data_IF_822100617799
#
_entry.id   IF_822100617799
#
_cell.length_a   1.000
_cell.length_b   1.000
_cell.length_c   1.000
_cell.angle_alpha   90.00
_cell.angle_beta   90.00
_cell.angle_gamma   90.00
#
_symmetry.space_group_name_H-M   'P 1'
#
loop_
_entity.id
_entity.type
_entity.pdbx_description
1 polymer ?
#
# COMPACT_ATOMS: atom_id res chain seq x y z
N UNK A 1 -20.86 -13.53 16.89
CA UNK A 1 -20.45 -14.75 17.75
C UNK A 1 -18.62 -14.54 17.37
N UNK A 2 -17.80 -14.60 17.79
CA UNK A 2 -15.93 -14.47 18.19
C UNK A 2 -15.37 -15.49 17.45
N UNK A 3 -15.06 -15.44 16.46
CA UNK A 3 -14.56 -16.68 15.05
C UNK A 3 -13.04 -16.37 16.14
N UNK A 4 -12.47 -17.72 16.44
CA UNK A 4 -11.39 -18.20 16.31
C UNK A 4 -10.27 -18.10 15.23
N UNK A 5 -9.14 -17.46 15.31
CA UNK A 5 -8.01 -16.94 14.40
C UNK A 5 -7.20 -18.02 14.90
N UNK A 6 -6.44 -18.23 13.58
CA UNK A 6 -5.02 -19.12 13.59
C UNK A 6 -4.24 -18.11 13.45
N UNK A 7 -3.58 -18.31 14.68
CA UNK A 7 -1.61 -17.46 15.03
C UNK A 7 -0.98 -17.95 14.30
N UNK A 8 -1.04 -19.03 13.42
CA UNK A 8 0.44 -19.50 13.32
C UNK A 8 0.91 -18.48 12.07
N UNK A 9 2.36 -18.48 12.80
CA UNK A 9 3.21 -17.73 12.28
C UNK A 9 3.55 -17.75 10.92
N UNK A 10 3.78 -18.60 10.41
CA UNK A 10 4.30 -18.99 9.30
C UNK A 10 3.33 -18.56 7.99
N UNK A 11 1.90 -19.00 8.81
CA UNK A 11 0.58 -18.40 7.91
C UNK A 11 0.13 -16.95 7.79
N UNK A 12 0.37 -16.20 8.90
CA UNK A 12 0.21 -14.87 8.99
C UNK A 12 1.49 -14.26 9.19
N UNK A 13 2.61 -14.83 8.57
CA UNK A 13 3.43 -13.94 8.46
C UNK A 13 3.94 -12.70 7.34
N UNK A 14 3.24 -13.50 5.82
CA UNK A 14 2.98 -12.05 5.10
C UNK A 14 2.37 -11.30 5.23
N UNK A 15 1.27 -10.72 5.13
CA UNK A 15 0.16 -10.81 6.09
C UNK A 15 0.62 -9.18 7.12
N UNK A 16 1.05 -10.04 7.98
CA UNK A 16 2.23 -9.41 9.30
C UNK A 16 3.19 -8.14 8.30
N UNK A 17 3.80 -8.61 7.41
CA UNK A 17 5.07 -8.10 6.63
C UNK A 17 4.65 -7.09 6.18
N UNK A 18 3.47 -6.87 5.08
CA UNK A 18 2.88 -6.09 4.67
C UNK A 18 2.38 -4.77 5.65
N UNK A 19 1.66 -5.27 6.36
CA UNK A 19 1.35 -4.27 7.80
C UNK A 19 2.14 -3.39 8.10
N UNK A 20 3.20 -4.07 8.27
CA UNK A 20 4.51 -3.51 8.97
C UNK A 20 5.24 -2.46 7.82
N UNK A 21 5.14 -2.48 6.94
CA UNK A 21 5.71 -1.61 5.77
C UNK A 21 5.20 -0.27 5.92
N UNK A 22 4.97 0.77 6.36
CA UNK A 22 4.37 2.00 6.56
C UNK A 22 4.17 2.43 4.64
N UNK A 23 5.28 2.12 3.89
CA UNK A 23 5.25 3.19 2.90
C UNK A 23 4.93 2.45 1.73
N UNK A 24 4.91 1.19 2.25
CA UNK A 24 4.03 0.20 1.21
C UNK A 24 2.75 0.42 1.13
N UNK A 25 2.05 0.19 2.38
CA UNK A 25 0.88 0.57 2.69
C UNK A 25 0.54 2.12 2.22
N UNK A 26 1.00 3.39 2.45
CA UNK A 26 0.76 4.73 1.62
C UNK A 26 0.92 4.54 0.06
N UNK A 27 2.19 3.73 -0.20
CA UNK A 27 2.22 4.06 -1.78
C UNK A 27 0.72 3.13 -2.52
N UNK A 28 0.32 1.75 -2.22
CA UNK A 28 -0.95 1.01 -2.52
C UNK A 28 -2.02 2.16 -2.08
N UNK A 29 -2.46 2.78 -1.22
CA UNK A 29 -3.82 3.56 -0.80
C UNK A 29 -3.72 4.55 -1.86
N UNK A 30 -2.05 5.21 -1.96
CA UNK A 30 -2.44 6.41 -3.12
C UNK A 30 -2.74 6.09 -4.49
N UNK A 31 -2.38 4.53 -5.00
CA UNK A 31 -2.63 4.20 -6.38
C UNK A 31 -3.94 3.98 -6.02
N UNK A 32 -4.78 3.49 -4.97
CA UNK A 32 -6.17 3.17 -5.07
C UNK A 32 -7.00 4.12 -5.39
N UNK A 33 -6.22 5.49 -4.40
CA UNK A 33 -7.01 7.07 -4.68
C UNK A 33 -6.79 7.73 -6.01
N UNK A 34 -6.48 6.99 -6.72
CA UNK A 34 -5.55 7.09 -8.53
C UNK A 34 -7.09 7.59 -9.16
N UNK A 35 -7.49 8.27 -9.52
CA UNK A 35 -8.79 8.40 -10.67
C UNK A 35 -8.86 7.20 -11.71
N UNK A 36 -7.45 6.67 -12.42
CA UNK A 36 -7.26 5.64 -13.08
C UNK A 36 -6.60 4.67 -12.53
N UNK A 37 -7.08 3.38 -13.25
CA UNK A 37 -6.23 1.84 -12.81
C UNK A 37 -4.91 1.74 -12.88
N UNK A 38 -3.91 2.82 -13.37
CA UNK A 38 -2.72 3.08 -13.47
C UNK A 38 -2.29 4.54 -13.21
N UNK A 39 -0.73 3.83 -12.99
CA UNK A 39 -0.40 5.53 -12.18
C UNK A 39 0.87 5.46 -12.41
N UNK A 40 1.83 6.81 -13.20
CA UNK A 40 3.33 6.97 -13.62
C UNK A 40 3.61 7.25 -12.36
N UNK A 41 5.13 6.83 -12.31
CA UNK A 41 5.96 6.68 -10.69
C UNK A 41 5.85 8.60 -10.70
N UNK A 42 6.15 9.45 -11.37
CA UNK A 42 6.16 11.16 -11.05
C UNK A 42 4.73 11.38 -11.05
N UNK A 43 3.88 10.77 -11.24
CA UNK A 43 2.16 11.23 -10.20
C UNK A 43 2.02 10.74 -9.14
N UNK A 44 2.94 9.27 -9.44
CA UNK A 44 2.55 8.77 -7.54
C UNK A 44 3.99 9.85 -7.14
N UNK A 45 4.80 9.90 -7.37
CA UNK A 45 6.04 10.35 -6.44
C UNK A 45 4.90 11.89 -5.70
N UNK A 46 4.59 12.59 -6.85
CA UNK A 46 3.68 14.01 -6.50
C UNK A 46 3.14 13.57 -5.39
N UNK A 47 2.01 12.82 -5.07
CA UNK A 47 1.06 12.47 -4.19
C UNK A 47 1.70 11.99 -2.55
N UNK A 48 3.05 12.02 -3.08
CA UNK A 48 3.73 11.61 -1.39
C UNK A 48 4.83 12.51 -1.20
N UNK A 49 4.79 13.34 -0.70
CA UNK A 49 5.74 14.46 -0.26
C UNK A 49 6.91 14.11 0.81
N UNK A 50 6.58 13.10 1.60
CA UNK A 50 7.24 12.95 2.61
C UNK A 50 7.97 11.70 2.10
N UNK A 51 8.10 11.50 1.04
CA UNK A 51 9.14 9.81 0.56
C UNK A 51 9.87 10.55 -0.10
N UNK A 52 11.20 10.14 -0.07
CA UNK A 52 12.34 10.50 -1.66
C UNK A 52 12.27 9.45 -3.06
N UNK A 53 12.58 9.92 -3.89
CA UNK A 53 12.47 9.30 -5.25
C UNK A 53 13.08 7.72 -4.54
N UNK A 54 14.08 7.73 -4.23
CA UNK A 54 15.00 6.21 -3.95
C UNK A 54 13.82 5.61 -2.82
N UNK A 55 13.29 5.76 -1.70
CA UNK A 55 12.19 5.54 -0.98
C UNK A 55 11.47 4.91 -1.79
N UNK A 56 11.15 5.97 -2.34
CA UNK A 56 9.76 5.58 -3.41
C UNK A 56 10.10 4.12 -4.53
N UNK A 57 11.06 4.30 -4.99
CA UNK A 57 11.61 3.17 -6.08
C UNK A 57 12.26 1.79 -5.41
N UNK A 58 12.28 1.98 -4.06
CA UNK A 58 12.59 0.89 -3.04
C UNK A 58 11.34 0.21 -3.01
N UNK A 59 10.45 1.23 -2.49
CA UNK A 59 8.97 0.41 -1.81
C UNK A 59 8.26 -0.59 -3.12
N UNK A 60 8.31 0.46 -4.37
CA UNK A 60 7.34 -0.39 -5.41
C UNK A 60 8.19 -1.57 -5.78
N UNK A 61 9.58 -1.59 -5.30
CA UNK A 61 10.50 -2.71 -5.92
C UNK A 61 9.92 -3.76 -4.99
N UNK A 62 9.41 -3.73 -3.92
CA UNK A 62 9.05 -4.60 -2.94
C UNK A 62 7.71 -4.47 -3.16
N UNK A 63 6.99 -3.69 -3.81
CA UNK A 63 5.38 -4.51 -3.75
C UNK A 63 5.38 -5.49 -5.14
N UNK A 64 6.43 -4.91 -6.16
CA UNK A 64 6.45 -5.62 -7.36
C UNK A 64 6.76 -7.07 -6.95
N UNK A 65 7.94 -7.10 -5.92
CA UNK A 65 8.18 -8.41 -5.66
C UNK A 65 6.92 -10.07 -4.34
N UNK A 66 6.60 -8.70 -4.15
CA UNK A 66 5.17 -9.09 -3.31
C UNK A 66 4.08 -9.40 -3.73
N UNK A 67 3.87 -9.36 -5.48
CA UNK A 67 2.77 -9.31 -6.10
C UNK A 67 1.89 -8.78 -6.09
N UNK A 68 2.34 -7.49 -5.34
CA UNK A 68 1.01 -6.43 -5.15
C UNK A 68 1.00 -5.28 -6.09
N UNK A 69 1.59 -5.20 -6.49
CA UNK A 69 1.65 -4.47 -7.50
C UNK A 69 2.20 -4.79 -9.28
N UNK A 70 1.60 -4.01 -10.22
CA UNK A 70 2.48 -4.42 -11.53
C UNK A 70 2.80 -3.76 -12.48
N UNK A 71 3.81 -3.49 -13.10
CA UNK A 71 4.60 -3.03 -13.63
C UNK A 71 4.29 -2.74 -15.23
N UNK A 72 3.86 -1.69 -15.84
CA UNK A 72 4.07 -1.88 -17.41
C UNK A 72 4.53 -0.69 -18.08
N UNK A 73 5.60 -0.82 -18.93
CA UNK A 73 6.55 -0.12 -19.70
C UNK A 73 5.71 -0.32 -20.86
N UNK A 74 5.89 1.44 -21.59
CA UNK A 74 4.82 1.95 -22.33
C UNK A 74 6.14 2.19 -22.96
N UNK A 75 6.76 1.69 -24.50
CA UNK A 75 7.54 2.54 -25.79
C UNK A 75 6.89 3.28 -26.51
N UNK A 76 7.38 4.45 -25.81
CA UNK A 76 7.20 5.53 -27.16
C UNK A 76 8.31 6.32 -27.06
N UNK A 77 7.99 8.01 -27.54
CA UNK A 77 9.23 8.74 -28.08
C UNK A 77 9.84 9.34 -26.20
N UNK A 78 9.21 8.93 -25.69
CA UNK A 78 9.50 9.66 -24.04
C UNK A 78 9.34 8.54 -23.55
N UNK A 79 9.76 6.97 -23.02
CA UNK A 79 9.05 5.83 -22.61
C UNK A 79 8.54 6.27 -21.22
N UNK A 80 7.73 5.58 -21.00
CA UNK A 80 6.89 5.90 -19.00
C UNK A 80 6.64 4.29 -19.01
N UNK A 81 6.81 4.40 -17.18
CA UNK A 81 6.32 2.91 -16.82
C UNK A 81 5.05 3.57 -15.66
N UNK A 82 3.97 2.41 -15.55
CA UNK A 82 2.53 2.67 -14.91
C UNK A 82 2.68 1.94 -14.28
N UNK A 83 2.61 2.04 -12.88
CA UNK A 83 1.98 1.01 -11.82
C UNK A 83 0.74 0.89 -11.68
N UNK A 84 0.08 -0.90 -11.19
CA UNK A 84 -1.21 -1.10 -10.69
C UNK A 84 -1.03 -1.39 -9.72
N UNK A 85 -2.66 -1.60 -8.94
CA UNK A 85 -2.77 -2.34 -8.49
C UNK A 85 -2.91 -4.10 -8.50
N UNK A 86 -2.31 -5.17 -7.99
CA UNK A 86 -3.57 -6.72 -8.47
C UNK A 86 -4.62 -6.64 -7.25
N UNK A 87 -4.70 -7.59 -8.25
CA UNK A 87 -6.65 -7.97 -7.16
C UNK A 87 -6.23 -8.50 -5.84
N UNK A 88 -5.38 -9.32 -5.90
CA UNK A 88 -4.92 -9.08 -4.29
C UNK A 88 -5.17 -8.43 -3.07
N UNK A 89 -4.27 -7.11 -4.01
CA UNK A 89 -3.69 -6.02 -3.60
C UNK A 89 -5.12 -5.30 -2.80
N UNK A 90 -5.93 -4.89 -3.84
CA UNK A 90 -7.34 -4.55 -3.42
C UNK A 90 -7.84 -5.17 -2.85
N UNK A 91 -8.03 -6.42 -2.83
CA UNK A 91 -8.96 -7.01 -1.67
C UNK A 91 -8.08 -6.78 -0.36
N UNK A 92 -6.83 -6.47 -0.25
CA UNK A 92 -6.02 -6.34 0.83
C UNK A 92 -6.57 -5.50 1.64
N UNK A 93 -6.38 -4.42 0.56
CA UNK A 93 -6.36 -2.86 0.80
C UNK A 93 -8.03 -2.80 1.11
N UNK A 94 -8.94 -3.21 1.14
CA UNK A 94 -10.16 -3.16 2.01
C UNK A 94 -10.29 -3.65 2.94
N UNK A 95 -9.66 -4.82 3.53
CA UNK A 95 -9.60 -5.30 4.43
C UNK A 95 -8.80 -4.02 5.83
N UNK A 96 -8.01 -3.56 4.96
CA UNK A 96 -7.17 -2.30 6.23
C UNK A 96 -8.18 -1.32 6.47
N UNK A 97 -8.80 -0.72 5.02
CA UNK A 97 -9.82 0.07 5.39
C UNK A 97 -10.60 0.22 6.48
N UNK A 98 -10.93 -0.89 6.97
CA UNK A 98 -11.97 -0.97 7.97
C UNK A 98 -11.10 -0.48 9.77
N UNK A 99 -9.62 -0.97 9.25
CA UNK A 99 -8.46 -0.93 10.42
C UNK A 99 -8.09 0.83 10.43
N UNK A 100 -8.41 1.21 9.38
CA UNK A 100 -7.53 2.89 8.98
C UNK A 100 -9.07 3.42 9.89
N UNK A 101 -10.31 3.46 9.32
CA UNK A 101 -11.28 4.05 9.76
C UNK A 101 -11.43 3.91 10.91
N UNK A 102 -11.38 2.19 11.71
CA UNK A 102 -11.11 2.29 13.25
C UNK A 102 -10.41 3.30 13.52
N UNK A 103 -9.53 3.80 13.13
CA UNK A 103 -8.32 4.33 13.72
C UNK A 103 -8.65 6.04 13.25
N UNK A 104 -8.86 6.25 12.18
CA UNK A 104 -9.84 7.65 11.79
C UNK A 104 -10.77 8.44 13.30
N UNK A 105 -11.64 7.05 13.37
CA UNK A 105 -13.00 7.37 14.17
C UNK A 105 -12.27 7.31 16.02
N UNK A 106 -11.21 6.71 16.11
CA UNK A 106 -10.61 6.65 17.60
C UNK A 106 -9.23 7.51 17.68
N UNK A 107 -8.85 8.25 17.04
CA UNK A 107 -7.88 9.12 16.62
C UNK A 107 -7.42 9.62 17.76
N UNK A 108 -8.19 10.89 18.38
CA UNK A 108 -8.31 11.54 19.57
C UNK A 108 -8.14 10.31 21.01
N UNK A 109 -8.45 9.27 20.93
CA UNK A 109 -8.17 8.48 22.49
C UNK A 109 -6.84 7.94 22.28
N UNK A 110 -6.19 7.90 20.64
CA UNK A 110 -5.25 7.38 20.97
C UNK A 110 -3.69 8.06 21.17
N UNK A 111 -4.59 9.09 20.41
CA UNK A 111 -3.53 10.22 20.85
C UNK A 111 -3.24 11.05 22.03
N UNK A 112 -4.34 10.97 22.55
CA UNK A 112 -4.07 11.33 24.10
C UNK A 112 -3.64 9.99 25.11
N UNK A 113 -3.30 8.38 24.53
CA UNK A 113 -2.41 7.42 25.40
C UNK A 113 -0.96 7.78 24.91
N UNK A 114 -0.64 8.33 24.43
CA UNK A 114 0.93 8.73 23.97
C UNK A 114 1.53 9.87 25.14
N UNK A 115 2.52 9.31 25.62
CA UNK A 115 3.39 10.04 26.17
C UNK A 115 4.27 10.62 26.39
#
# INVERSE_FOLDING_TARGET
MKKKLNYDYCQAAPVLEWMSQKWALVVMLRIEEYEKESIRFSELFRTIPQVSEKVLASTLDYLLQEGLVTRERFEEVLPRVEYSLTPIAKDFLREIGYVIEWGQLHFEQIVKGRK
#
